data_IF_628757444701
#
_entry.id   IF_628757444701
#
_cell.length_a   1.000
_cell.length_b   1.000
_cell.length_c   1.000
_cell.angle_alpha   90.00
_cell.angle_beta   90.00
_cell.angle_gamma   90.00
#
_symmetry.space_group_name_H-M   'P 1'
#
loop_
_entity.id
_entity.type
_entity.pdbx_description
1 polymer ?
#
# COMPACT_ATOMS: atom_id res chain seq x y z
N UNK A 1 -21.11 2.45 -23.90
CA UNK A 1 -21.39 3.02 -23.56
C UNK A 1 -20.65 3.18 -22.51
N UNK A 2 -20.07 3.76 -21.97
CA UNK A 2 -19.78 4.27 -20.37
C UNK A 2 -19.69 3.21 -19.59
N UNK A 3 -19.46 2.08 -19.90
CA UNK A 3 -19.01 0.70 -19.54
C UNK A 3 -17.44 1.03 -18.52
N UNK A 4 -16.67 1.34 -19.34
CA UNK A 4 -15.12 1.43 -18.51
C UNK A 4 -15.09 2.55 -17.70
N UNK A 5 -15.82 3.39 -17.57
CA UNK A 5 -16.06 4.38 -16.68
C UNK A 5 -16.46 4.12 -15.43
N UNK A 6 -17.22 3.32 -14.92
CA UNK A 6 -17.75 2.69 -14.23
C UNK A 6 -17.02 2.14 -13.48
N UNK A 7 -16.12 1.42 -14.09
CA UNK A 7 -15.04 0.29 -13.46
C UNK A 7 -14.20 1.40 -12.42
N UNK A 8 -13.68 2.60 -12.77
CA UNK A 8 -12.65 3.13 -12.51
C UNK A 8 -13.80 4.32 -11.12
N UNK A 9 -14.64 4.00 -11.43
CA UNK A 9 -15.47 5.11 -9.99
C UNK A 9 -15.93 4.06 -8.95
N UNK A 10 -14.84 3.30 -9.17
CA UNK A 10 -15.45 1.92 -7.68
C UNK A 10 -13.87 2.61 -6.66
N UNK A 11 -13.27 3.03 -7.27
CA UNK A 11 -12.06 3.61 -6.52
C UNK A 11 -12.03 4.84 -5.95
N UNK A 12 -11.59 4.81 -4.61
CA UNK A 12 -11.16 5.93 -4.13
C UNK A 12 -9.60 6.36 -3.60
N UNK A 13 -9.23 7.56 -4.02
CA UNK A 13 -7.98 8.32 -3.76
C UNK A 13 -8.06 8.19 -1.93
N UNK A 14 -6.82 7.76 -1.47
CA UNK A 14 -6.86 8.04 0.00
C UNK A 14 -5.99 9.21 -0.01
N UNK A 15 -6.41 10.54 0.70
CA UNK A 15 -5.27 11.13 0.68
C UNK A 15 -4.99 11.46 1.68
N UNK A 16 -5.35 11.93 2.97
CA UNK A 16 -4.91 11.77 4.36
C UNK A 16 -4.38 10.45 5.02
N UNK A 17 -3.23 10.94 5.73
CA UNK A 17 -2.88 9.96 6.70
C UNK A 17 -3.73 9.00 7.82
N UNK A 18 -4.80 9.80 8.24
CA UNK A 18 -5.69 9.24 9.19
C UNK A 18 -6.27 8.43 8.51
N UNK A 19 -7.35 8.72 7.15
CA UNK A 19 -7.75 7.80 6.22
C UNK A 19 -7.24 6.83 6.03
N UNK A 20 -5.80 6.70 5.45
CA UNK A 20 -5.02 5.53 5.57
C UNK A 20 -4.68 4.51 6.49
N UNK A 21 -4.75 5.03 7.99
CA UNK A 21 -4.37 4.31 9.35
C UNK A 21 -6.08 3.80 9.37
N UNK A 22 -6.98 4.51 9.35
CA UNK A 22 -7.77 3.39 9.55
C UNK A 22 -8.43 2.60 8.92
N UNK A 23 -7.39 2.46 7.86
CA UNK A 23 -7.89 1.02 6.76
C UNK A 23 -6.44 -0.02 7.07
N UNK A 24 -5.70 0.63 7.37
CA UNK A 24 -4.44 -0.59 7.99
C UNK A 24 -4.31 -0.90 8.94
N UNK A 25 -4.13 -0.08 9.97
CA UNK A 25 -3.61 -0.42 11.65
C UNK A 25 -4.72 -1.78 12.22
N UNK A 26 -3.82 -2.49 12.60
CA UNK A 26 -4.65 -4.07 13.17
C UNK A 26 -5.14 -4.87 11.97
N UNK A 27 -4.74 -4.63 10.49
CA UNK A 27 -4.77 -5.42 9.41
C UNK A 27 -3.77 -5.62 8.44
N UNK A 28 -3.80 -6.75 8.67
CA UNK A 28 -2.97 -7.54 7.63
C UNK A 28 -3.31 -7.42 6.08
N UNK A 29 -1.87 -6.88 5.22
CA UNK A 29 -1.98 -6.04 3.68
C UNK A 29 -1.67 -7.76 2.84
N UNK A 30 -2.78 -8.20 2.44
CA UNK A 30 -2.12 -9.54 2.02
C UNK A 30 -2.33 -9.58 0.65
N UNK A 31 -1.35 -10.25 -0.04
CA UNK A 31 -1.47 -11.04 -1.80
C UNK A 31 -0.59 -12.00 -1.74
N UNK A 32 -0.62 -12.86 -2.87
CA UNK A 32 -0.08 -14.24 -3.37
C UNK A 32 1.38 -14.19 -2.25
N UNK A 33 1.32 -14.75 -1.47
CA UNK A 33 3.02 -15.30 -0.62
C UNK A 33 3.30 -13.80 -0.16
N UNK A 34 2.55 -12.57 0.39
CA UNK A 34 2.75 -11.61 1.01
C UNK A 34 2.00 -11.15 1.95
N UNK A 35 2.60 -11.04 2.81
CA UNK A 35 1.75 -10.78 3.98
C UNK A 35 2.21 -9.51 4.66
N UNK A 36 1.98 -8.28 4.73
CA UNK A 36 2.63 -6.86 5.85
C UNK A 36 1.29 -6.58 6.63
N UNK A 37 2.04 -5.44 7.65
CA UNK A 37 1.94 -4.83 8.36
C UNK A 37 2.23 -3.63 8.64
N UNK A 38 1.27 -2.60 8.50
CA UNK A 38 1.55 -1.23 8.39
C UNK A 38 1.36 -0.81 10.09
N UNK A 39 2.12 -0.25 11.02
CA UNK A 39 1.95 0.36 12.09
C UNK A 39 1.70 1.77 12.00
N UNK A 40 1.44 2.44 12.75
CA UNK A 40 1.00 3.74 13.51
C UNK A 40 2.06 4.34 13.46
N UNK A 41 3.28 3.71 14.03
CA UNK A 41 4.64 4.67 14.94
C UNK A 41 5.66 4.65 13.57
N UNK A 42 4.90 4.02 12.23
CA UNK A 42 5.91 4.19 10.93
C UNK A 42 6.66 3.22 10.46
N UNK A 43 6.13 2.31 11.09
CA UNK A 43 7.40 0.70 10.43
C UNK A 43 6.09 -0.42 9.71
N UNK A 44 6.93 -0.86 8.58
CA UNK A 44 5.91 -2.02 7.93
C UNK A 44 6.92 -3.00 8.39
N UNK A 45 6.10 -4.19 8.58
CA UNK A 45 7.10 -5.51 9.03
C UNK A 45 5.80 -6.71 8.45
N UNK A 46 6.42 -8.04 8.15
CA UNK A 46 5.77 -8.79 7.50
C UNK A 46 6.59 -10.15 6.68
N UNK A 47 6.09 -10.70 5.50
CA UNK A 47 7.03 -11.31 4.94
C UNK A 47 6.97 -11.45 3.62
N UNK A 48 7.49 -11.74 2.78
CA UNK A 48 7.11 -12.03 1.23
C UNK A 48 8.13 -13.28 0.48
N UNK A 49 7.45 -14.46 0.09
CA UNK A 49 7.85 -15.57 -0.65
C UNK A 49 9.06 -16.08 0.84
N UNK A 50 8.27 -16.27 1.68
CA UNK A 50 8.95 -16.57 2.98
C UNK A 50 10.69 -16.03 3.64
N UNK A 51 10.69 -14.84 3.28
CA UNK A 51 11.90 -13.75 3.55
C UNK A 51 11.17 -12.26 4.42
N UNK A 52 11.64 -11.90 5.47
CA UNK A 52 11.16 -10.60 5.60
C UNK A 52 11.21 -9.87 5.54
N UNK A 53 9.93 -9.13 5.56
CA UNK A 53 10.45 -7.47 5.10
C UNK A 53 10.60 -7.02 6.55
N UNK A 54 10.65 -5.45 6.46
CA UNK A 54 11.03 -4.57 7.18
C UNK A 54 11.09 -3.19 6.24
N UNK A 55 10.51 -2.31 7.18
CA UNK A 55 10.67 -0.81 6.40
C UNK A 55 10.20 0.04 7.45
N UNK A 56 10.27 1.52 6.92
CA UNK A 56 9.59 2.78 7.20
C UNK A 56 8.97 2.87 6.30
N UNK A 57 7.63 3.65 6.55
CA UNK A 57 6.54 4.71 5.84
C UNK A 57 6.36 5.68 6.45
N UNK A 58 6.10 6.85 5.23
CA UNK A 58 5.14 7.91 6.24
C UNK A 58 4.38 8.54 5.42
N UNK A 59 3.98 9.26 5.47
CA UNK A 59 2.70 10.37 4.82
C UNK A 59 3.00 11.79 4.15
N UNK A 60 2.87 11.79 2.88
CA UNK A 60 3.78 13.08 2.57
C UNK A 60 3.26 13.40 1.36
N UNK A 61 2.51 14.64 1.58
CA UNK A 61 1.96 15.12 0.19
C UNK A 61 0.98 14.56 -0.51
N UNK A 62 0.18 13.62 0.20
CA UNK A 62 -1.01 12.85 0.11
C UNK A 62 -0.54 11.26 -0.27
N UNK A 63 0.57 10.86 -0.52
CA UNK A 63 1.14 9.51 -0.71
C UNK A 63 1.76 8.84 0.76
N UNK A 64 1.68 7.67 -0.03
CA UNK A 64 2.33 6.86 1.14
C UNK A 64 3.97 6.44 0.81
N UNK A 65 5.06 7.25 1.26
CA UNK A 65 6.03 7.33 1.02
C UNK A 65 7.06 6.08 1.87
N UNK A 66 8.33 5.25 1.79
CA UNK A 66 8.34 4.06 2.37
C UNK A 66 9.85 3.75 1.16
N UNK A 67 10.28 2.85 2.41
CA UNK A 67 11.20 2.17 1.90
C UNK A 67 11.54 1.32 2.65
N UNK A 68 12.25 -0.10 2.18
CA UNK A 68 12.02 -1.53 2.67
C UNK A 68 13.36 -2.43 2.32
N UNK A 69 13.24 -3.40 3.35
CA UNK A 69 14.15 -4.39 3.12
C UNK A 69 13.35 -5.66 3.53
N UNK A 70 13.87 -6.76 2.16
CA UNK A 70 13.03 -7.83 2.19
C UNK A 70 14.42 -8.66 2.14
N UNK A 71 14.46 -9.43 3.12
CA UNK A 71 15.70 -9.77 3.51
C UNK A 71 17.11 -8.97 3.27
N UNK A 72 17.84 -9.37 2.95
CA UNK A 72 19.27 -8.25 2.82
C UNK A 72 19.13 -7.63 1.42
N UNK A 73 17.52 -7.38 0.67
CA UNK A 73 17.55 -6.96 -0.75
C UNK A 73 16.60 -5.48 -0.20
N UNK A 74 17.56 -4.55 -0.67
CA UNK A 74 17.00 -2.91 -0.35
C UNK A 74 15.92 -2.87 -1.88
N UNK A 75 14.61 -2.26 -0.84
CA UNK A 75 14.01 -1.76 -1.95
C UNK A 75 13.19 -0.61 -1.73
N UNK A 76 14.01 0.38 -2.91
CA UNK A 76 13.99 1.64 -2.62
C UNK A 76 12.58 2.47 -2.25
N UNK A 77 13.18 3.71 -1.93
CA UNK A 77 12.43 5.00 -1.14
C UNK A 77 11.42 5.06 -2.44
N UNK A 78 10.24 5.22 -2.25
CA UNK A 78 9.23 5.61 -3.26
C UNK A 78 8.09 5.92 -2.57
N UNK A 79 7.02 7.25 -3.21
CA UNK A 79 5.62 7.44 -2.82
C UNK A 79 4.79 7.28 -3.81
N UNK A 80 4.08 6.39 -3.06
CA UNK A 80 3.14 6.00 -4.06
C UNK A 80 1.52 6.55 -3.78
N UNK A 81 0.65 6.70 -5.16
CA UNK A 81 -0.55 6.81 -4.70
C UNK A 81 -1.14 6.01 -4.25
N UNK A 82 -2.19 5.50 -2.99
CA UNK A 82 -3.14 5.00 -2.61
C UNK A 82 -4.58 5.06 -3.14
N UNK A 83 -5.29 3.85 -3.23
CA UNK A 83 -6.65 3.70 -3.99
C UNK A 83 -7.10 2.71 -3.07
N UNK A 84 -8.29 2.83 -3.15
CA UNK A 84 -9.11 1.62 -1.99
C UNK A 84 -10.58 1.35 -2.66
N UNK A 85 -10.89 0.33 -3.23
CA UNK A 85 -12.11 -0.21 -3.64
C UNK A 85 -13.03 -0.79 -2.80
N UNK A 86 -12.98 -0.78 -1.63
CA UNK A 86 -14.34 -0.83 -0.57
C UNK A 86 -13.30 -2.73 -0.31
N UNK A 87 -12.36 -3.09 -1.10
CA UNK A 87 -12.22 -4.55 -0.71
C UNK A 87 -10.70 -4.37 -0.70
N UNK A 88 -10.13 -3.47 -1.57
CA UNK A 88 -8.27 -4.15 -1.62
C UNK A 88 -7.93 -2.70 -1.93
N UNK A 89 -6.76 -2.41 -1.15
CA UNK A 89 -5.66 -1.25 -0.87
C UNK A 89 -4.70 -1.13 -2.40
N UNK A 90 -4.93 -0.44 -3.22
CA UNK A 90 -3.85 -0.53 -4.30
C UNK A 90 -2.91 0.70 -4.19
N UNK A 91 -1.54 0.43 -4.22
CA UNK A 91 -0.63 0.76 -4.29
C UNK A 91 0.21 1.40 -5.79
N UNK A 92 0.09 2.44 -6.39
CA UNK A 92 0.39 2.95 -7.27
C UNK A 92 2.05 2.97 -7.10
N UNK A 93 3.23 3.16 -7.45
CA UNK A 93 4.60 3.66 -7.75
C UNK A 93 4.55 4.66 -8.35
N UNK A 94 5.69 5.70 -8.04
CA UNK A 94 5.77 6.82 -8.79
C UNK A 94 5.00 8.07 -8.49
N UNK A 95 4.02 7.99 -7.19
CA UNK A 95 3.59 9.18 -7.18
C UNK A 95 1.95 8.80 -8.19
N UNK A 96 1.93 7.56 -8.84
CA UNK A 96 0.51 6.95 -8.95
C UNK A 96 0.79 6.66 -10.84
N UNK A 97 2.11 6.86 -11.37
CA UNK A 97 2.75 6.69 -12.47
C UNK A 97 3.18 5.53 -13.21
N UNK A 98 3.43 4.76 -12.06
CA UNK A 98 4.31 3.74 -12.15
C UNK A 98 3.40 2.16 -12.02
N UNK A 99 4.32 1.45 -11.70
CA UNK A 99 3.39 -0.19 -11.46
C UNK A 99 2.30 0.21 -10.23
N UNK A 100 1.72 -0.72 -10.44
CA UNK A 100 0.63 -1.20 -9.16
C UNK A 100 0.64 -2.46 -8.50
N UNK A 101 0.39 -2.63 -7.06
CA UNK A 101 -0.07 -3.66 -6.59
C UNK A 101 -1.48 -3.50 -5.40
N UNK A 102 -2.16 -4.37 -5.69
CA UNK A 102 -3.02 -4.37 -4.76
C UNK A 102 -3.46 -5.01 -3.64
N UNK A 103 -3.58 -4.92 -2.58
CA UNK A 103 -3.57 -5.94 -1.13
C UNK A 103 -5.44 -6.13 -0.50
N UNK A 104 -5.24 -7.28 -0.51
CA UNK A 104 -6.86 -7.59 1.09
C UNK A 104 -6.46 -7.02 2.06
N UNK A 105 -7.19 -6.27 2.88
CA UNK A 105 -7.38 -6.34 4.07
C UNK A 105 -7.57 -7.77 4.84
N UNK A 106 -7.06 -7.83 5.98
CA UNK A 106 -7.18 -8.80 6.67
C UNK A 106 -6.99 -8.30 8.48
#
# INVERSE_FOLDING_TARGET
MLIASQISANETTISNRSDFEDLVINKKLERFLISLSVTKDGKIEGSAAARSVTGDWDWVDGFFCRSMLWGMREIEYNCQKVTFDGRRLRFISDQGKGQSASFALR
#
